data_IF_049413196453
#
_entry.id   IF_049413196453
#
_cell.length_a   1.000
_cell.length_b   1.000
_cell.length_c   1.000
_cell.angle_alpha   90.00
_cell.angle_beta   90.00
_cell.angle_gamma   90.00
#
_symmetry.space_group_name_H-M   'P 1'
#
loop_
_entity.id
_entity.type
_entity.pdbx_description
1 polymer ?
#
# COMPACT_ATOMS: atom_id res chain seq x y z
N UNK A 1 -21.45 -3.85 12.93
CA UNK A 1 -20.45 -4.67 12.48
C UNK A 1 -18.88 -4.75 12.58
N UNK A 2 -18.83 -6.56 12.65
CA UNK A 2 -17.94 -6.69 13.65
C UNK A 2 -16.17 -6.52 12.43
N UNK A 3 -15.59 -6.19 13.58
CA UNK A 3 -14.51 -5.88 12.40
C UNK A 3 -13.44 -7.15 11.95
N UNK A 4 -13.57 -6.60 10.49
CA UNK A 4 -12.86 -8.22 9.32
C UNK A 4 -11.57 -8.03 9.95
N UNK A 5 -11.02 -8.92 10.67
CA UNK A 5 -9.53 -8.89 11.21
C UNK A 5 -9.65 -10.08 9.58
N UNK A 6 -8.53 -9.10 9.02
CA UNK A 6 -8.17 -9.77 7.97
C UNK A 6 -7.19 -11.16 8.27
N UNK A 7 -7.61 -12.18 8.07
CA UNK A 7 -6.49 -13.74 7.81
C UNK A 7 -5.26 -13.13 7.29
N UNK A 8 -4.29 -13.71 7.75
CA UNK A 8 -2.45 -13.17 7.80
C UNK A 8 -2.43 -13.09 6.10
N UNK A 9 -3.08 -14.42 5.33
CA UNK A 9 -3.34 -14.52 3.82
C UNK A 9 -3.93 -13.00 3.03
N UNK A 10 -5.22 -13.05 3.38
CA UNK A 10 -6.02 -11.60 3.30
C UNK A 10 -4.67 -10.42 3.61
N UNK A 11 -3.81 -10.48 4.55
CA UNK A 11 -3.22 -8.97 5.13
C UNK A 11 -1.83 -9.20 3.79
N UNK A 12 -1.23 -10.18 3.85
CA UNK A 12 -0.31 -10.65 2.62
C UNK A 12 -0.47 -10.07 0.84
N UNK A 13 -1.73 -10.73 0.81
CA UNK A 13 -2.03 -10.56 -0.53
C UNK A 13 -2.35 -8.98 -0.55
N UNK A 14 -3.04 -8.18 -0.06
CA UNK A 14 -2.96 -7.07 0.37
C UNK A 14 -1.80 -5.76 0.40
N UNK A 15 -0.78 -6.12 1.28
CA UNK A 15 0.61 -6.24 0.81
C UNK A 15 1.28 -6.33 -0.64
N UNK A 16 0.61 -7.13 -0.97
CA UNK A 16 1.84 -7.34 -2.36
C UNK A 16 0.85 -6.32 -3.20
N UNK A 17 -0.30 -6.42 -3.41
CA UNK A 17 -1.40 -5.53 -4.16
C UNK A 17 -1.00 -3.78 -3.79
N UNK A 18 -0.26 -3.87 -2.89
CA UNK A 18 -0.14 -2.13 -2.61
C UNK A 18 1.03 -1.78 -3.09
N UNK A 19 2.27 -2.99 -3.09
CA UNK A 19 3.48 -2.95 -3.50
C UNK A 19 3.73 -2.77 -5.03
N UNK A 20 2.57 -3.89 -5.65
CA UNK A 20 2.53 -3.81 -6.96
C UNK A 20 1.95 -2.09 -7.80
N UNK A 21 1.02 -1.87 -7.22
CA UNK A 21 0.21 -0.74 -7.18
C UNK A 21 1.39 0.51 -6.90
N UNK A 22 2.23 0.66 -5.58
CA UNK A 22 3.06 1.76 -5.78
C UNK A 22 4.19 1.77 -6.91
N UNK A 23 4.50 0.32 -7.37
CA UNK A 23 5.61 0.64 -8.31
C UNK A 23 5.14 0.99 -9.85
N UNK A 24 3.98 0.69 -9.68
CA UNK A 24 3.02 1.42 -10.91
C UNK A 24 3.15 3.05 -10.90
N UNK A 25 3.19 3.57 -9.81
CA UNK A 25 2.59 4.84 -9.65
C UNK A 25 4.01 5.53 -9.91
N UNK A 26 5.02 5.01 -9.42
CA UNK A 26 6.64 5.55 -9.36
C UNK A 26 6.44 5.45 -10.73
N UNK A 27 6.69 4.09 -11.53
CA UNK A 27 6.81 4.30 -13.18
C UNK A 27 6.13 5.45 -14.18
N UNK A 28 4.87 6.06 -13.71
CA UNK A 28 3.71 6.95 -14.34
C UNK A 28 4.05 8.07 -13.49
N UNK A 29 5.24 8.60 -12.72
CA UNK A 29 5.63 9.50 -12.48
C UNK A 29 7.62 9.89 -12.50
N UNK A 30 7.53 8.78 -13.28
CA UNK A 30 9.28 8.37 -13.59
C UNK A 30 10.31 9.07 -11.95
N UNK A 31 9.80 9.32 -10.97
CA UNK A 31 10.24 8.68 -10.16
C UNK A 31 10.79 7.17 -9.56
N UNK A 32 12.19 7.00 -8.98
CA UNK A 32 12.37 6.14 -8.63
C UNK A 32 11.68 5.27 -7.23
N UNK A 33 11.51 4.06 -6.81
CA UNK A 33 10.66 4.24 -5.81
C UNK A 33 11.62 4.25 -4.38
N UNK A 34 12.85 4.35 -4.74
CA UNK A 34 14.10 4.19 -3.99
C UNK A 34 14.43 5.50 -3.17
N UNK A 35 13.62 6.76 -4.10
CA UNK A 35 13.32 8.23 -3.69
C UNK A 35 12.62 8.87 -2.86
N UNK A 36 11.16 7.67 -2.64
CA UNK A 36 10.51 7.93 -1.36
C UNK A 36 11.13 8.09 -0.46
N UNK A 37 10.54 8.56 0.72
CA UNK A 37 10.74 8.72 2.12
C UNK A 37 9.78 7.86 2.80
N UNK A 38 10.72 6.97 3.93
CA UNK A 38 10.00 5.96 4.93
C UNK A 38 8.15 6.73 5.03
N UNK A 39 8.35 8.34 5.13
CA UNK A 39 7.22 8.53 5.57
C UNK A 39 6.21 8.65 4.53
N UNK A 40 6.77 8.67 2.79
CA UNK A 40 5.86 9.27 2.08
C UNK A 40 5.21 7.80 1.67
N UNK A 41 6.16 6.67 1.71
CA UNK A 41 5.98 4.93 1.56
C UNK A 41 4.79 5.24 2.36
N UNK A 42 5.06 5.15 4.19
CA UNK A 42 4.00 4.80 5.34
C UNK A 42 3.03 5.53 4.97
N UNK A 43 2.33 7.10 4.14
CA UNK A 43 1.52 7.45 3.88
C UNK A 43 0.33 6.86 2.92
N UNK A 44 1.15 6.17 1.62
CA UNK A 44 0.84 5.28 0.44
C UNK A 44 0.20 4.33 1.39
N UNK A 45 0.76 3.67 1.78
CA UNK A 45 0.12 2.20 3.07
C UNK A 45 -0.74 2.58 3.71
N UNK A 46 -0.97 3.21 4.19
CA UNK A 46 -2.19 3.87 5.05
C UNK A 46 -3.09 3.78 4.57
N UNK A 47 -3.11 5.28 3.56
CA UNK A 47 -4.26 5.33 2.42
C UNK A 47 -4.41 4.31 1.82
N UNK A 48 -3.64 3.42 1.11
CA UNK A 48 -3.93 2.04 0.33
C UNK A 48 -4.89 1.23 1.74
N UNK A 49 -4.57 0.87 2.69
CA UNK A 49 -5.54 0.14 3.61
C UNK A 49 -6.17 0.61 4.50
N UNK A 50 -6.19 2.00 4.00
CA UNK A 50 -7.93 2.67 4.59
C UNK A 50 -8.74 2.57 3.91
N UNK A 51 -9.50 1.15 4.46
CA UNK A 51 -11.16 1.16 4.05
C UNK A 51 -11.43 2.21 4.54
N UNK A 52 -12.46 3.03 3.86
CA UNK A 52 -13.71 3.50 4.43
C UNK A 52 -14.14 2.87 5.43
N UNK A 53 -14.02 3.55 6.58
CA UNK A 53 -14.79 2.73 7.67
C UNK A 53 -16.22 3.17 7.62
#
# INVERSE_FOLDING_TARGET
>A
MEPLNPTFDTSRDLIRAAGETLELICRLRGIPIEALSDDELGEFFLNALAVDA
#
